data_IF_707944808617
#
_entry.id   IF_707944808617
#
_cell.length_a   1.000
_cell.length_b   1.000
_cell.length_c   1.000
_cell.angle_alpha   90.00
_cell.angle_beta   90.00
_cell.angle_gamma   90.00
#
_symmetry.space_group_name_H-M   'P 1'
#
loop_
_entity.id
_entity.type
_entity.pdbx_description
1 polymer ?
#
# COMPACT_ATOMS: atom_id res chain seq x y z
N UNK A 1 -29.23 -11.84 -4.01
CA UNK A 1 -28.19 -11.26 -2.31
C UNK A 1 -28.22 -10.02 -3.19
N UNK A 2 -28.85 -8.34 -2.43
CA UNK A 2 -29.63 -7.40 -2.86
C UNK A 2 -27.95 -7.11 -2.65
N UNK A 3 -27.59 -6.12 -3.68
CA UNK A 3 -26.25 -5.38 -3.80
C UNK A 3 -26.31 -4.13 -2.95
N UNK A 4 -25.76 -4.45 -1.45
CA UNK A 4 -26.08 -2.76 -0.48
C UNK A 4 -25.18 -2.03 -1.68
N UNK A 5 -25.72 -0.94 -1.44
CA UNK A 5 -24.83 0.55 -1.94
C UNK A 5 -23.96 1.12 -0.74
N UNK A 6 -22.76 0.32 -0.73
CA UNK A 6 -22.21 0.71 0.33
C UNK A 6 -21.63 2.62 0.80
N UNK A 7 -21.91 3.24 -0.42
CA UNK A 7 -21.70 4.52 -0.06
C UNK A 7 -23.45 5.09 0.74
N UNK A 8 -24.55 4.61 -0.01
CA UNK A 8 -25.60 4.98 0.61
C UNK A 8 -25.70 4.87 1.95
N UNK A 9 -25.27 3.20 2.45
CA UNK A 9 -25.54 3.02 3.98
C UNK A 9 -24.75 3.79 4.99
N UNK A 10 -23.32 4.29 4.17
CA UNK A 10 -22.52 4.84 5.07
C UNK A 10 -22.70 6.55 5.67
N UNK A 11 -23.57 7.15 3.88
CA UNK A 11 -24.49 8.26 4.32
C UNK A 11 -25.16 8.31 5.79
N UNK A 12 -25.72 7.33 5.41
CA UNK A 12 -27.12 6.95 6.64
C UNK A 12 -26.36 6.93 8.09
N UNK A 13 -25.26 6.33 7.97
CA UNK A 13 -24.38 5.51 9.23
C UNK A 13 -23.87 7.38 9.64
N UNK A 14 -23.49 7.81 9.11
CA UNK A 14 -22.92 9.15 9.45
C UNK A 14 -23.67 10.53 9.97
N UNK A 15 -24.81 10.52 9.59
CA UNK A 15 -25.52 11.04 9.96
C UNK A 15 -26.55 10.83 11.24
N UNK A 16 -26.25 10.21 11.95
CA UNK A 16 -26.32 9.75 12.95
C UNK A 16 -25.17 9.69 14.08
N UNK A 17 -24.28 9.92 13.64
CA UNK A 17 -23.30 9.94 14.90
C UNK A 17 -22.66 11.15 15.24
N UNK A 18 -22.21 11.31 16.62
CA UNK A 18 -21.50 12.48 16.89
C UNK A 18 -20.04 13.22 16.41
N UNK A 19 -20.15 14.38 16.58
CA UNK A 19 -18.65 15.37 16.39
C UNK A 19 -16.91 13.87 16.35
N UNK A 20 -17.76 13.72 17.40
CA UNK A 20 -16.22 12.55 18.32
C UNK A 20 -15.76 11.49 17.38
N UNK A 21 -17.25 11.37 16.59
CA UNK A 21 -17.28 9.65 16.52
C UNK A 21 -16.93 9.74 14.90
N UNK A 22 -17.31 11.12 13.96
CA UNK A 22 -17.05 11.64 12.70
C UNK A 22 -16.09 12.07 12.31
N UNK A 23 -14.82 12.55 13.55
CA UNK A 23 -13.45 12.87 13.63
C UNK A 23 -13.13 11.16 13.18
N UNK A 24 -13.16 10.42 13.93
CA UNK A 24 -12.36 9.00 14.28
C UNK A 24 -12.87 8.25 12.72
N UNK A 25 -13.75 8.48 11.98
CA UNK A 25 -14.12 8.16 10.99
C UNK A 25 -13.07 8.77 9.60
N UNK A 26 -12.92 10.17 9.79
CA UNK A 26 -12.41 10.88 8.59
C UNK A 26 -11.12 10.13 8.63
N UNK A 27 -9.94 10.24 9.77
CA UNK A 27 -8.91 9.90 10.26
C UNK A 27 -8.93 8.51 9.64
N UNK A 28 -9.42 7.97 9.68
CA UNK A 28 -9.46 5.94 9.24
C UNK A 28 -9.82 5.89 7.69
N UNK A 29 -10.16 7.02 7.64
CA UNK A 29 -10.74 7.03 5.57
C UNK A 29 -9.51 7.80 5.20
N UNK A 30 -8.97 9.07 5.74
CA UNK A 30 -7.79 9.36 5.22
C UNK A 30 -6.42 8.75 5.16
N UNK A 31 -6.42 7.81 6.50
CA UNK A 31 -5.43 6.45 6.56
C UNK A 31 -5.94 5.62 5.54
N UNK A 32 -6.87 5.15 5.36
CA UNK A 32 -6.72 3.90 4.19
C UNK A 32 -6.72 4.64 2.98
N UNK A 33 -6.88 5.69 2.60
CA UNK A 33 -6.77 6.61 1.12
C UNK A 33 -4.91 6.63 1.01
N UNK A 34 -4.76 7.09 2.08
CA UNK A 34 -2.85 6.98 1.79
C UNK A 34 -2.31 5.45 2.00
N UNK A 35 -2.41 4.64 2.52
CA UNK A 35 -2.30 3.36 2.09
C UNK A 35 -2.35 2.79 0.98
N UNK A 36 -3.25 2.96 0.26
CA UNK A 36 -3.85 3.00 -1.38
C UNK A 36 -2.83 3.42 -2.39
N UNK A 37 -2.53 5.22 -2.30
CA UNK A 37 -1.58 5.55 -2.74
C UNK A 37 -0.45 5.38 -2.40
N UNK A 38 0.29 4.53 -1.15
CA UNK A 38 1.24 3.88 -1.01
C UNK A 38 1.91 2.70 -1.42
N UNK A 39 0.47 1.62 -1.48
CA UNK A 39 1.24 0.46 -2.25
C UNK A 39 0.95 0.33 -3.72
N UNK A 40 -0.01 1.31 -4.37
CA UNK A 40 0.20 1.95 -5.57
C UNK A 40 1.87 2.40 -6.36
N UNK A 41 2.00 3.42 -5.71
CA UNK A 41 3.64 3.82 -5.74
C UNK A 41 4.96 2.72 -5.38
N UNK A 42 4.36 1.72 -4.60
CA UNK A 42 5.94 1.04 -4.20
C UNK A 42 5.44 -0.48 -5.44
N UNK A 43 4.01 -0.53 -5.72
CA UNK A 43 3.70 -1.31 -7.22
C UNK A 43 4.50 -0.62 -8.31
N UNK A 44 4.18 0.58 -8.71
CA UNK A 44 4.92 1.34 -9.58
C UNK A 44 6.20 1.13 -9.56
N UNK A 45 7.36 1.35 -8.29
CA UNK A 45 8.75 1.45 -8.42
C UNK A 45 9.06 -0.03 -8.67
N UNK A 46 8.80 -0.97 -8.09
CA UNK A 46 8.66 -2.22 -7.91
C UNK A 46 9.14 -2.77 -9.23
N UNK A 47 8.00 -2.29 -10.26
CA UNK A 47 7.23 -2.98 -11.95
C UNK A 47 8.34 -1.99 -12.86
N UNK A 48 9.51 -1.13 -12.05
CA UNK A 48 10.30 -0.56 -13.50
C UNK A 48 11.41 -1.42 -13.62
N UNK A 49 11.77 -0.54 -15.03
CA UNK A 49 13.02 -1.76 -15.62
C UNK A 49 14.12 -1.37 -14.99
N UNK A 50 14.00 -0.27 -14.32
CA UNK A 50 15.26 0.18 -13.45
C UNK A 50 15.60 -0.73 -11.97
N UNK A 51 14.50 -1.15 -11.50
CA UNK A 51 14.70 -1.86 -10.56
C UNK A 51 14.76 -3.08 -10.18
N UNK A 52 14.14 -3.66 -11.66
CA UNK A 52 14.21 -4.98 -11.97
C UNK A 52 15.75 -5.41 -12.10
N UNK A 53 16.25 -4.29 -13.47
CA UNK A 53 17.98 -4.42 -13.71
C UNK A 53 18.79 -4.00 -11.90
N UNK A 54 18.08 -3.58 -11.66
CA UNK A 54 19.23 -3.55 -9.76
C UNK A 54 18.81 -4.69 -9.15
N UNK A 55 17.69 -5.27 -9.18
CA UNK A 55 17.16 -6.94 -9.07
C UNK A 55 18.20 -8.01 -9.34
N UNK A 56 18.62 -7.98 -10.86
CA UNK A 56 19.40 -8.76 -11.77
C UNK A 56 20.68 -9.45 -11.01
N UNK A 57 20.76 -10.54 -11.30
CA UNK A 57 21.87 -11.27 -11.08
C UNK A 57 23.20 -11.15 -11.75
N UNK A 58 22.87 -9.83 -12.70
CA UNK A 58 24.33 -9.23 -13.31
C UNK A 58 25.10 -8.11 -12.43
N UNK A 59 23.87 -7.76 -11.33
CA UNK A 59 24.23 -6.98 -10.17
C UNK A 59 24.41 -7.71 -8.74
N UNK A 60 23.95 -8.69 -8.68
CA UNK A 60 24.33 -9.74 -7.35
C UNK A 60 25.84 -10.06 -7.05
N UNK A 61 26.51 -8.81 -6.40
CA UNK A 61 27.84 -8.88 -6.18
C UNK A 61 28.14 -9.81 -4.75
N UNK A 62 26.96 -10.06 -4.75
CA UNK A 62 27.24 -11.01 -2.88
C UNK A 62 28.34 -12.32 -3.45
N UNK A 63 28.13 -13.11 -4.24
CA UNK A 63 28.38 -14.32 -4.95
C UNK A 63 29.93 -14.15 -5.24
N UNK A 64 31.07 -12.58 -5.95
CA UNK A 64 31.89 -11.87 -5.71
C UNK A 64 32.34 -11.69 -5.10
N UNK A 65 31.66 -10.85 -4.31
CA UNK A 65 32.47 -10.80 -2.90
C UNK A 65 33.00 -11.39 -2.13
N UNK A 66 32.03 -12.51 -1.52
CA UNK A 66 31.84 -13.12 -0.31
C UNK A 66 32.47 -14.90 -0.75
N UNK A 67 33.42 -14.77 -2.03
CA UNK A 67 33.68 -15.82 -2.94
C UNK A 67 34.66 -16.73 -2.06
N UNK A 68 35.46 -15.99 -1.17
CA UNK A 68 36.66 -16.45 -0.45
C UNK A 68 35.92 -16.72 1.18
N UNK A 69 34.69 -16.49 1.39
CA UNK A 69 34.23 -17.00 2.86
C UNK A 69 33.52 -18.55 2.87
N UNK A 70 33.34 -19.27 1.59
CA UNK A 70 32.78 -20.35 1.54
C UNK A 70 33.54 -21.63 1.15
N UNK A 71 35.40 -21.67 2.08
CA UNK A 71 35.76 -22.58 2.10
C UNK A 71 36.00 -23.26 3.61
#
# INVERSE_FOLDING_TARGET
MEQINLKQRLLELIELLSENKLHVLVHFASYLKEKEDVEEILRLQTSSTGYKEWLSTENDIYDEVFNDEIQ
#
